data_IF_801482451695
#
_entry.id   IF_801482451695
#
_cell.length_a   1.000
_cell.length_b   1.000
_cell.length_c   1.000
_cell.angle_alpha   90.00
_cell.angle_beta   90.00
_cell.angle_gamma   90.00
#
_symmetry.space_group_name_H-M   'P 1'
#
loop_
_entity.id
_entity.type
_entity.pdbx_description
1 polymer ?
#
# COMPACT_ATOMS: atom_id res chain seq x y z
N UNK A 1 16.70 -67.17 -40.64
CA UNK A 1 15.63 -65.87 -40.29
C UNK A 1 15.04 -66.84 -39.17
N UNK A 2 14.69 -66.44 -37.80
CA UNK A 2 14.69 -65.02 -37.49
C UNK A 2 15.70 -65.38 -36.08
N UNK A 3 16.04 -64.00 -36.07
CA UNK A 3 16.61 -63.52 -34.10
C UNK A 3 15.31 -62.85 -33.21
N UNK A 4 15.09 -63.77 -32.85
CA UNK A 4 14.43 -63.15 -31.61
C UNK A 4 15.68 -62.31 -30.69
N UNK A 5 14.86 -60.82 -30.58
CA UNK A 5 15.67 -60.52 -29.62
C UNK A 5 15.01 -60.25 -27.99
N UNK A 6 16.33 -59.93 -27.21
CA UNK A 6 15.81 -60.13 -26.17
C UNK A 6 14.68 -58.64 -25.22
N UNK A 7 13.51 -58.81 -25.58
CA UNK A 7 12.67 -57.74 -24.89
C UNK A 7 12.75 -57.23 -23.81
N UNK A 8 13.51 -56.10 -23.54
CA UNK A 8 13.92 -55.35 -22.32
C UNK A 8 12.60 -55.19 -21.19
N UNK A 9 11.73 -56.05 -21.54
CA UNK A 9 10.52 -55.17 -20.12
C UNK A 9 10.86 -54.74 -18.98
N UNK A 10 12.19 -54.74 -18.51
CA UNK A 10 12.76 -53.95 -17.18
C UNK A 10 12.53 -52.29 -17.58
N UNK A 11 13.34 -51.83 -19.00
CA UNK A 11 13.28 -50.60 -19.39
C UNK A 11 12.25 -50.24 -19.35
N UNK A 12 10.94 -50.96 -20.12
CA UNK A 12 9.22 -50.36 -20.37
C UNK A 12 8.65 -50.27 -18.91
N UNK A 13 8.65 -51.19 -18.00
CA UNK A 13 8.54 -50.72 -16.85
C UNK A 13 8.96 -49.84 -15.96
N UNK A 14 9.84 -49.56 -16.11
CA UNK A 14 10.49 -48.31 -15.11
C UNK A 14 10.04 -46.56 -16.27
N UNK A 15 10.14 -46.84 -17.79
CA UNK A 15 9.60 -45.94 -18.34
C UNK A 15 8.40 -45.41 -18.24
N UNK A 16 7.23 -46.73 -18.12
CA UNK A 16 5.93 -46.24 -17.47
C UNK A 16 5.78 -45.37 -15.92
N UNK A 17 6.34 -46.22 -14.89
CA UNK A 17 6.33 -45.92 -13.14
C UNK A 17 6.94 -44.90 -13.49
N UNK A 18 7.99 -44.12 -14.01
CA UNK A 18 8.46 -42.97 -14.29
C UNK A 18 7.67 -41.95 -14.53
N UNK A 19 6.84 -42.11 -16.21
CA UNK A 19 6.14 -41.01 -16.49
C UNK A 19 4.42 -40.96 -15.59
N UNK A 20 4.55 -42.36 -14.94
CA UNK A 20 2.98 -41.87 -13.96
C UNK A 20 3.52 -41.53 -12.74
N UNK A 21 4.88 -41.23 -12.20
CA UNK A 21 5.15 -40.31 -11.06
C UNK A 21 5.10 -39.05 -11.67
N UNK A 22 5.63 -38.40 -12.36
CA UNK A 22 5.36 -37.51 -13.62
C UNK A 22 4.14 -36.69 -13.56
N UNK A 23 3.23 -37.38 -14.32
CA UNK A 23 1.63 -37.18 -13.82
C UNK A 23 0.78 -36.84 -12.56
N UNK A 24 1.26 -37.98 -11.64
CA UNK A 24 0.80 -37.78 -10.64
C UNK A 24 1.39 -36.26 -9.96
N UNK A 25 2.96 -35.97 -10.01
CA UNK A 25 3.39 -34.94 -9.35
C UNK A 25 3.11 -33.62 -10.08
N UNK A 26 2.33 -33.97 -11.65
CA UNK A 26 1.70 -32.58 -12.52
C UNK A 26 0.28 -32.71 -12.13
N UNK A 27 -0.08 -33.34 -11.64
CA UNK A 27 -1.97 -33.40 -11.24
C UNK A 27 -1.91 -32.71 -9.81
N UNK A 28 -1.00 -32.79 -8.76
CA UNK A 28 -0.06 -32.60 -7.44
C UNK A 28 -0.53 -31.69 -7.24
N UNK A 29 0.43 -30.91 -8.52
CA UNK A 29 1.26 -29.32 -8.60
C UNK A 29 -0.41 -28.60 -9.63
N UNK A 30 -1.21 -28.86 -10.24
CA UNK A 30 -2.26 -28.49 -10.50
C UNK A 30 -3.26 -28.07 -9.49
N UNK A 31 -3.37 -29.37 -8.60
CA UNK A 31 -4.76 -29.39 -7.29
C UNK A 31 -4.00 -28.51 -6.31
N UNK A 32 -2.71 -28.29 -5.91
CA UNK A 32 -2.25 -27.24 -5.10
C UNK A 32 -2.15 -25.92 -6.02
N UNK A 33 -1.99 -25.51 -7.13
CA UNK A 33 -2.29 -24.44 -7.89
C UNK A 33 -3.77 -23.93 -7.55
N UNK A 34 -4.93 -24.83 -8.14
CA UNK A 34 -6.10 -24.71 -7.91
C UNK A 34 -6.43 -24.27 -6.55
N UNK A 35 -6.15 -25.13 -5.59
CA UNK A 35 -6.75 -24.87 -4.04
C UNK A 35 -5.62 -23.42 -3.88
N UNK A 36 -4.45 -22.91 -4.11
CA UNK A 36 -4.01 -21.63 -3.13
C UNK A 36 -4.36 -20.27 -3.98
N UNK A 37 -4.67 -20.98 -5.70
CA UNK A 37 -5.62 -19.77 -6.09
C UNK A 37 -6.85 -19.35 -5.32
N UNK A 38 -8.05 -20.40 -5.09
CA UNK A 38 -8.88 -20.16 -5.08
C UNK A 38 -8.97 -19.27 -3.14
N UNK A 39 -8.10 -19.47 -2.66
CA UNK A 39 -8.04 -18.53 -1.42
C UNK A 39 -7.09 -17.95 -1.06
N UNK A 40 -7.58 -16.59 -1.74
CA UNK A 40 -6.54 -15.35 -1.86
C UNK A 40 -6.71 -14.59 -0.71
N UNK A 41 -5.54 -14.45 -0.39
CA UNK A 41 -5.33 -13.59 1.35
C UNK A 41 -6.48 -12.35 1.21
N UNK A 42 -7.07 -12.30 2.54
CA UNK A 42 -8.26 -11.79 2.66
C UNK A 42 -7.68 -10.66 3.54
N UNK A 43 -7.76 -9.32 3.05
CA UNK A 43 -6.93 -8.16 4.39
C UNK A 43 -9.02 -7.71 5.46
N UNK A 44 -8.28 -7.36 6.38
CA UNK A 44 -8.88 -6.90 7.61
C UNK A 44 -10.05 -5.83 7.29
N UNK A 45 -9.80 -4.96 6.23
CA UNK A 45 -10.82 -3.52 6.26
C UNK A 45 -11.96 -4.07 4.89
N UNK A 46 -13.24 -3.71 5.27
CA UNK A 46 -13.93 -4.61 4.63
C UNK A 46 -13.97 -2.61 3.56
N UNK A 47 -14.01 -1.73 4.67
CA UNK A 47 -14.33 -0.26 4.47
C UNK A 47 -12.45 0.52 4.30
N UNK A 48 -12.30 1.94 3.44
CA UNK A 48 -11.46 2.17 4.29
C UNK A 48 -11.85 3.13 5.36
N UNK A 49 -10.99 3.21 6.69
CA UNK A 49 -11.21 4.56 7.29
C UNK A 49 -11.80 6.17 6.40
N UNK A 50 -12.17 6.88 7.62
CA UNK A 50 -12.37 8.25 7.25
C UNK A 50 -11.71 8.99 7.52
N UNK A 51 -11.05 10.57 7.72
CA UNK A 51 -10.40 11.29 7.55
C UNK A 51 -10.17 11.34 9.34
N UNK A 52 -11.13 11.01 10.14
CA UNK A 52 -10.58 11.24 11.17
C UNK A 52 -9.42 10.38 12.07
N UNK A 53 -9.50 9.50 11.43
CA UNK A 53 -8.02 9.02 11.90
C UNK A 53 -6.74 9.17 11.63
N UNK A 54 -6.49 10.77 10.71
CA UNK A 54 -5.26 11.35 11.41
C UNK A 54 -5.40 13.00 11.80
N UNK A 55 -6.83 12.99 12.10
CA UNK A 55 -7.05 13.96 12.96
C UNK A 55 -6.33 13.65 14.47
N UNK A 56 -4.76 13.23 14.29
CA UNK A 56 -4.10 13.36 15.60
C UNK A 56 -3.38 13.96 16.46
N UNK A 57 -2.74 14.01 17.41
CA UNK A 57 -1.77 15.35 18.03
C UNK A 57 -0.37 15.63 17.19
N UNK A 58 0.03 14.25 16.54
CA UNK A 58 1.36 14.84 15.69
C UNK A 58 0.77 15.86 14.12
N UNK A 59 -0.87 15.62 14.03
CA UNK A 59 -0.98 16.52 12.57
C UNK A 59 -1.55 17.55 13.32
N UNK A 60 -2.27 17.86 14.66
CA UNK A 60 -2.02 19.61 15.75
C UNK A 60 -0.50 20.07 15.66
N UNK A 61 0.68 19.56 15.96
CA UNK A 61 1.84 20.05 15.88
C UNK A 61 2.17 20.00 14.20
N UNK A 62 2.30 19.39 13.34
CA UNK A 62 2.70 19.44 12.01
C UNK A 62 1.84 20.64 11.45
N UNK A 63 0.53 20.27 11.29
CA UNK A 63 -0.17 21.69 10.49
C UNK A 63 -0.82 21.99 11.54
N UNK A 64 -0.34 23.21 12.20
CA UNK A 64 -0.86 23.96 13.04
C UNK A 64 -2.27 24.99 12.75
N UNK A 65 -3.51 24.99 13.75
CA UNK A 65 -4.81 25.59 13.00
C UNK A 65 -5.18 25.15 12.09
N UNK A 66 -4.85 24.24 11.58
CA UNK A 66 -5.49 22.98 10.13
C UNK A 66 -7.08 23.14 10.25
N UNK A 67 -7.50 23.47 9.14
CA UNK A 67 -8.72 23.43 8.67
C UNK A 67 -8.69 21.83 7.59
N UNK A 68 -9.48 21.22 7.37
CA UNK A 68 -9.87 20.48 6.61
C UNK A 68 -10.74 20.64 5.30
N UNK A 69 -9.60 21.06 4.50
CA UNK A 69 -9.39 21.75 3.17
C UNK A 69 -10.81 20.52 1.97
N UNK A 70 -9.97 18.83 1.84
CA UNK A 70 -10.19 17.75 1.14
C UNK A 70 -11.30 16.89 2.30
N UNK A 71 -11.92 16.34 1.16
CA UNK A 71 -12.83 15.26 1.80
C UNK A 71 -13.55 14.48 0.89
N UNK A 72 -13.16 13.78 -0.10
CA UNK A 72 -13.35 13.19 -1.31
C UNK A 72 -13.14 11.82 -1.44
N UNK A 73 -14.40 11.08 -2.29
CA UNK A 73 -14.06 9.43 -1.88
C UNK A 73 -13.13 9.11 -3.09
N UNK A 74 -12.50 8.36 -3.07
CA UNK A 74 -11.38 7.75 -4.41
C UNK A 74 -11.90 6.24 -4.22
N UNK A 75 -12.15 6.12 -5.74
CA UNK A 75 -12.67 5.01 -6.21
C UNK A 75 -14.47 5.02 -6.26
N UNK A 76 -14.76 3.14 -6.14
CA UNK A 76 -15.90 3.33 -5.89
C UNK A 76 -16.06 1.57 -5.93
N UNK A 77 -17.30 1.27 -5.44
CA UNK A 77 -16.58 -0.47 -4.96
C UNK A 77 -17.19 -1.03 -6.22
N UNK A 78 -16.76 -0.70 -7.20
CA UNK A 78 -16.34 -1.65 -8.61
C UNK A 78 -15.31 -1.51 -9.06
N UNK A 79 -14.50 -1.00 -8.58
CA UNK A 79 -12.95 -0.19 -8.98
C UNK A 79 -12.30 -1.39 -8.33
N UNK A 80 -10.64 -2.14 -9.41
CA UNK A 80 -10.24 -3.24 -9.00
C UNK A 80 -9.57 -3.10 -8.11
N UNK A 81 -8.95 -1.80 -7.76
CA UNK A 81 -8.20 -1.25 -7.12
C UNK A 81 -8.65 -0.84 -5.42
N UNK A 82 -9.82 -1.26 -5.44
CA UNK A 82 -10.58 -0.54 -4.15
C UNK A 82 -11.10 1.16 -4.30
N UNK A 83 -11.97 1.00 -2.85
CA UNK A 83 -12.62 2.52 -2.38
C UNK A 83 -12.09 3.18 -1.30
N UNK A 84 -11.95 4.24 -1.13
CA UNK A 84 -11.54 4.98 -0.20
C UNK A 84 -11.95 6.35 -0.02
N UNK A 85 -10.69 7.04 0.31
CA UNK A 85 -10.93 8.77 1.01
C UNK A 85 -9.56 9.18 0.32
N UNK A 86 -9.90 10.39 0.49
CA UNK A 86 -8.45 11.75 0.32
C UNK A 86 -8.97 12.56 1.19
N UNK A 87 -7.65 12.68 2.51
CA UNK A 87 -8.58 13.93 3.40
C UNK A 87 -6.87 14.72 2.71
N UNK A 88 -7.28 16.64 2.96
CA UNK A 88 -6.26 17.11 2.53
C UNK A 88 -6.56 18.10 4.19
N UNK A 89 -5.49 18.60 5.16
CA UNK A 89 -5.72 19.51 6.02
C UNK A 89 -4.85 20.48 5.91
N UNK A 90 -4.76 21.76 6.20
CA UNK A 90 -4.23 22.71 6.01
C UNK A 90 -4.12 23.76 6.86
N UNK A 91 -2.89 24.55 6.74
CA UNK A 91 -3.32 25.94 7.59
C UNK A 91 -4.00 27.17 7.09
N UNK A 92 -4.50 27.63 7.15
CA UNK A 92 -5.22 28.74 6.70
C UNK A 92 -4.43 30.13 6.40
N UNK A 93 -4.27 30.51 4.91
CA UNK A 93 -4.02 31.65 4.86
C UNK A 93 -4.10 32.93 5.32
N UNK A 94 -2.80 33.75 5.40
CA UNK A 94 -3.04 34.83 6.41
C UNK A 94 -2.03 34.78 7.42
N UNK A 95 -1.92 36.01 8.46
CA UNK A 95 -0.89 35.81 9.71
C UNK A 95 -1.30 34.90 10.60
N UNK A 96 -0.64 33.91 10.52
CA UNK A 96 -0.89 33.00 11.66
C UNK A 96 0.12 32.57 13.06
N UNK A 97 -0.12 31.60 13.55
CA UNK A 97 1.30 31.63 14.82
C UNK A 97 2.21 30.89 14.47
N UNK A 98 1.93 30.30 12.85
CA UNK A 98 3.20 29.18 12.38
C UNK A 98 3.22 29.33 10.98
N UNK A 99 4.04 29.28 10.38
CA UNK A 99 4.70 29.32 8.69
C UNK A 99 3.50 28.34 8.28
N UNK A 100 2.54 28.31 7.39
CA UNK A 100 1.61 27.69 6.30
C UNK A 100 2.56 25.81 6.31
N UNK A 101 1.18 25.06 6.26
CA UNK A 101 1.74 23.47 6.16
C UNK A 101 0.42 22.97 5.59
N UNK A 102 0.98 21.93 4.88
CA UNK A 102 -0.23 21.12 4.91
C UNK A 102 -0.21 19.54 4.60
N UNK A 103 -0.90 18.73 5.57
CA UNK A 103 -1.29 17.25 5.38
C UNK A 103 -1.80 16.36 4.59
N UNK A 104 -1.67 15.72 3.52
CA UNK A 104 -2.83 14.93 2.72
C UNK A 104 -2.62 13.18 3.00
N UNK A 105 -3.87 13.17 3.09
CA UNK A 105 -3.92 11.07 3.65
C UNK A 105 -4.91 10.36 2.01
N UNK A 106 -4.39 9.84 1.69
CA UNK A 106 -4.88 8.70 0.91
C UNK A 106 -5.39 7.47 1.58
N UNK A 107 -6.27 6.86 1.44
CA UNK A 107 -6.59 5.34 2.00
C UNK A 107 -7.70 4.76 1.07
N UNK A 108 -7.46 3.50 0.62
CA UNK A 108 -8.10 2.75 -0.17
C UNK A 108 -8.05 1.47 0.34
N UNK A 109 -9.02 0.69 0.56
CA UNK A 109 -9.38 -0.59 1.27
C UNK A 109 -9.65 -1.59 -0.30
N UNK A 110 -8.36 -2.12 -0.27
CA UNK A 110 -8.80 -3.39 -1.49
C UNK A 110 -9.73 -4.11 -1.49
N UNK A 111 -10.57 -4.59 -2.64
CA UNK A 111 -11.95 -5.51 -2.42
C UNK A 111 -11.47 -6.79 -1.82
N UNK A 112 -12.19 -7.87 -1.04
CA UNK A 112 -11.73 -9.03 -0.70
C UNK A 112 -12.95 -9.93 -1.90
N UNK A 113 -12.30 -11.05 -2.17
CA UNK A 113 -11.17 -11.69 -1.95
C UNK A 113 -9.87 -11.15 -2.83
N UNK A 114 -8.81 -11.43 -2.30
CA UNK A 114 -7.22 -10.86 -2.88
C UNK A 114 -6.93 -9.47 -3.07
N UNK A 115 -7.47 -8.79 -1.59
CA UNK A 115 -7.36 -7.60 -1.18
C UNK A 115 -5.55 -7.34 -0.85
N UNK A 116 -5.05 -8.41 -0.12
CA UNK A 116 -3.63 -8.09 0.41
C UNK A 116 -2.79 -7.87 -0.73
N UNK A 117 -3.14 -8.53 -1.98
CA UNK A 117 -2.51 -8.64 -2.95
C UNK A 117 -2.47 -7.56 -3.59
N UNK A 118 -3.44 -7.03 -4.16
CA UNK A 118 -4.15 -5.79 -4.89
C UNK A 118 -3.88 -4.43 -4.30
N UNK A 119 -3.60 -4.30 -3.07
CA UNK A 119 -3.19 -3.53 -1.92
C UNK A 119 -1.31 -3.49 -2.01
N UNK A 120 -0.91 -4.40 -1.91
CA UNK A 120 0.57 -4.58 -2.71
C UNK A 120 0.87 -3.79 -4.02
N UNK A 121 0.33 -4.19 -4.80
CA UNK A 121 -0.10 -3.75 -6.34
C UNK A 121 -0.06 -2.05 -6.11
N UNK A 122 -1.44 -1.87 -5.45
CA UNK A 122 -1.52 -0.16 -5.80
C UNK A 122 -0.46 0.62 -4.49
N UNK A 123 0.59 -0.21 -3.82
CA UNK A 123 1.58 0.28 -3.62
C UNK A 123 2.92 0.26 -4.13
N UNK A 124 3.06 -0.46 -4.89
CA UNK A 124 4.26 -0.90 -5.99
C UNK A 124 3.46 -0.01 -7.30
N UNK A 125 2.32 0.22 -7.82
CA UNK A 125 2.33 0.88 -8.86
C UNK A 125 2.39 2.75 -8.36
N UNK A 126 1.45 3.08 -7.57
CA UNK A 126 1.96 4.65 -6.90
C UNK A 126 3.62 5.01 -6.84
N UNK A 127 4.35 3.80 -6.10
CA UNK A 127 5.32 4.78 -6.11
C UNK A 127 6.41 4.01 -6.97
N UNK A 128 6.03 3.23 -8.13
CA UNK A 128 7.24 3.32 -9.62
C UNK A 128 7.91 4.18 -9.97
N UNK A 129 7.52 5.49 -9.75
CA UNK A 129 8.07 6.18 -10.23
C UNK A 129 8.84 7.28 -9.70
N UNK A 130 9.01 6.84 -8.53
CA UNK A 130 9.54 7.67 -7.80
C UNK A 130 10.84 6.92 -7.13
N UNK A 131 11.84 7.86 -6.97
CA UNK A 131 12.82 7.18 -5.97
C UNK A 131 12.63 6.69 -4.54
N UNK A 132 12.66 5.75 -4.53
CA UNK A 132 12.01 5.64 -2.92
C UNK A 132 12.73 4.97 -2.06
N UNK A 133 13.18 5.51 -0.40
CA UNK A 133 13.40 4.61 0.22
C UNK A 133 12.74 3.55 0.92
N UNK A 134 13.28 2.59 1.98
CA UNK A 134 12.31 1.57 2.79
C UNK A 134 12.31 2.21 3.96
N UNK A 135 10.73 2.29 4.37
CA UNK A 135 10.75 2.88 6.21
C UNK A 135 10.12 1.38 6.80
N UNK A 136 10.91 1.81 8.16
CA UNK A 136 10.75 0.22 8.81
C UNK A 136 10.06 0.93 9.79
N UNK A 137 8.70 -0.18 10.48
CA UNK A 137 8.00 0.57 11.54
C UNK A 137 6.75 0.72 11.50
N UNK A 138 6.62 0.74 10.44
CA UNK A 138 5.09 1.56 9.13
C UNK A 138 4.46 0.30 8.54
N UNK A 139 3.27 0.33 9.39
CA UNK A 139 2.31 -0.58 8.84
C UNK A 139 3.39 -2.25 8.20
N UNK A 140 2.85 -3.20 7.22
CA UNK A 140 3.14 -4.44 7.09
C UNK A 140 4.22 -3.98 5.52
N UNK A 141 4.42 -3.07 5.58
CA UNK A 141 5.29 -2.47 4.15
C UNK A 141 5.25 -0.92 3.71
N UNK A 142 6.10 -0.59 4.04
CA UNK A 142 6.26 1.22 4.16
C UNK A 142 7.67 1.85 3.15
N UNK A 143 7.55 2.94 2.35
CA UNK A 143 8.18 3.53 1.41
C UNK A 143 8.10 5.08 1.57
N UNK A 144 9.45 5.78 1.78
CA UNK A 144 9.04 7.25 1.58
C UNK A 144 9.80 7.62 0.63
N UNK A 145 9.36 8.94 -0.19
CA UNK A 145 10.05 9.94 -1.31
C UNK A 145 9.62 11.11 -1.09
N UNK A 146 10.47 11.42 -1.68
CA UNK A 146 10.34 13.26 -2.07
C UNK A 146 9.82 13.73 -3.08
N UNK A 147 8.87 14.92 -3.76
CA UNK A 147 8.45 15.06 -4.68
C UNK A 147 8.68 16.65 -4.26
N UNK A 148 9.99 16.94 -5.53
CA UNK A 148 10.60 18.46 -5.77
C UNK A 148 9.93 19.68 -6.64
N UNK A 149 8.83 19.33 -7.49
CA UNK A 149 7.87 20.26 -8.16
C UNK A 149 6.96 19.87 -8.06
N UNK A 150 5.80 21.03 -8.46
CA UNK A 150 6.16 22.24 -7.67
C UNK A 150 6.51 23.01 -7.37
N UNK A 151 6.53 22.26 -5.87
CA UNK A 151 6.53 22.37 -4.56
C UNK A 151 6.96 21.31 -3.90
N UNK A 152 7.82 21.19 -2.84
CA UNK A 152 8.63 20.14 -1.79
C UNK A 152 7.54 19.57 -1.57
N UNK A 153 6.96 18.30 -1.01
CA UNK A 153 6.64 17.25 -0.47
C UNK A 153 7.30 16.20 -0.19
N UNK A 154 7.10 16.08 0.95
CA UNK A 154 7.32 13.88 1.19
C UNK A 154 6.24 13.28 1.47
N UNK A 155 6.32 12.17 1.22
CA UNK A 155 5.44 11.32 0.77
C UNK A 155 5.64 10.05 1.67
N UNK A 156 4.62 9.36 2.22
CA UNK A 156 4.96 8.15 2.80
C UNK A 156 4.01 6.88 2.01
N UNK A 157 4.09 5.98 1.66
CA UNK A 157 3.04 5.22 1.25
C UNK A 157 3.31 3.96 1.87
N UNK A 158 2.35 3.17 2.55
CA UNK A 158 2.30 1.97 3.30
C UNK A 158 1.39 0.81 3.12
N UNK A 159 1.13 -0.13 3.38
CA UNK A 159 0.46 -1.47 3.17
C UNK A 159 -0.06 -1.72 4.63
N UNK A 160 -1.28 -2.19 5.17
CA UNK A 160 -2.15 -2.81 6.28
C UNK A 160 -2.87 -3.44 5.95
N UNK A 161 -2.68 -4.64 5.73
CA UNK A 161 -3.75 -5.62 5.36
C UNK A 161 -3.64 -5.55 3.77
N UNK A 162 -5.16 -5.50 3.84
CA UNK A 162 -5.37 -4.67 2.40
C UNK A 162 -5.85 -3.45 1.96
N UNK A 163 -5.27 -2.69 3.26
CA UNK A 163 -5.74 -0.98 3.08
C UNK A 163 -4.13 -0.81 2.88
N UNK A 164 -3.69 0.24 1.57
CA UNK A 164 -2.94 0.86 0.73
C UNK A 164 -3.42 2.58 1.26
N UNK A 165 -2.11 3.28 1.90
CA UNK A 165 -2.39 4.55 2.88
C UNK A 165 -1.10 4.99 2.35
N UNK A 166 -1.43 6.81 1.92
CA UNK A 166 -0.39 7.30 1.58
C UNK A 166 -0.56 9.01 2.55
N UNK A 167 0.40 8.94 3.12
CA UNK A 167 0.47 10.44 3.89
C UNK A 167 1.77 11.08 2.98
N UNK A 168 1.05 12.43 2.85
CA UNK A 168 1.83 13.81 2.19
C UNK A 168 2.29 14.66 3.34
N UNK A 169 3.38 15.40 2.94
CA UNK A 169 3.36 16.80 4.05
C UNK A 169 4.29 17.29 3.57
N UNK A 170 4.05 19.14 3.31
CA UNK A 170 4.96 20.17 3.23
C UNK A 170 4.73 20.69 3.96
N UNK A 171 5.91 22.04 4.32
CA UNK A 171 5.38 22.90 4.98
C UNK A 171 6.23 24.48 3.95
N UNK A 172 5.79 25.68 4.41
CA UNK A 172 6.42 26.87 3.81
C UNK A 172 7.63 27.37 4.46
N UNK A 173 8.69 27.91 4.15
CA UNK A 173 9.68 28.73 4.80
C UNK A 173 8.86 30.03 5.65
N UNK A 174 7.82 30.38 5.13
CA UNK A 174 7.78 32.08 5.15
C UNK A 174 5.89 31.56 5.17
N UNK A 175 5.23 32.96 5.74
CA UNK A 175 4.55 33.05 5.72
C UNK A 175 3.49 33.00 4.46
N UNK A 176 4.00 33.64 3.45
CA UNK A 176 4.09 34.00 2.13
C UNK A 176 3.65 33.02 1.38
N UNK A 177 4.43 31.35 1.59
CA UNK A 177 3.62 30.28 1.49
C UNK A 177 4.78 29.94 0.16
N UNK A 178 5.66 30.95 -0.60
CA UNK A 178 6.10 30.89 -1.91
C UNK A 178 7.54 30.17 -1.90
N UNK A 179 8.40 29.71 -0.80
CA UNK A 179 8.81 28.64 -0.39
C UNK A 179 8.93 27.57 0.15
N UNK A 180 9.15 26.38 -0.08
CA UNK A 180 9.29 25.40 0.59
C UNK A 180 10.38 25.65 1.78
N UNK A 181 9.65 24.66 3.30
CA UNK A 181 10.88 24.79 4.21
C UNK A 181 11.60 23.67 4.13
N UNK A 182 12.66 23.24 4.86
CA UNK A 182 13.55 22.51 5.01
C UNK A 182 13.19 21.22 4.60
N UNK A 183 13.90 20.58 3.40
CA UNK A 183 13.50 19.26 3.37
C UNK A 183 13.67 18.12 4.40
N UNK A 184 14.70 18.23 5.20
CA UNK A 184 14.88 17.27 6.23
C UNK A 184 13.37 17.20 7.56
N UNK A 185 13.26 18.47 7.77
CA UNK A 185 11.63 18.86 8.42
C UNK A 185 11.00 18.40 7.21
N UNK A 186 10.49 18.53 6.17
CA UNK A 186 9.77 18.05 5.42
C UNK A 186 9.48 16.62 5.66
N UNK A 187 10.46 15.70 5.12
CA UNK A 187 10.59 14.20 5.51
C UNK A 187 10.50 13.89 6.71
N UNK A 188 11.07 14.43 7.98
CA UNK A 188 10.43 14.15 9.62
C UNK A 188 8.71 14.07 9.65
N UNK A 189 8.37 15.14 9.13
CA UNK A 189 7.13 15.76 9.38
C UNK A 189 6.50 14.58 8.59
N UNK A 190 6.61 14.16 7.38
CA UNK A 190 5.67 12.95 6.47
C UNK A 190 6.04 11.64 7.16
N UNK A 191 7.18 11.36 7.82
CA UNK A 191 7.29 10.10 8.33
C UNK A 191 6.65 9.96 9.86
N UNK A 192 6.75 10.70 10.07
CA UNK A 192 5.69 11.24 11.90
C UNK A 192 4.34 10.83 12.08
N UNK A 193 3.49 11.30 10.94
CA UNK A 193 2.32 11.97 10.43
C UNK A 193 2.22 10.31 9.92
N UNK A 194 2.86 9.50 9.01
CA UNK A 194 2.36 7.88 8.73
C UNK A 194 2.24 6.78 9.92
N UNK A 195 3.66 7.14 11.07
CA UNK A 195 3.58 6.63 12.41
C UNK A 195 2.36 6.80 12.69
N UNK A 196 1.94 7.98 13.29
CA UNK A 196 0.79 8.59 13.58
C UNK A 196 -0.45 7.86 13.41
N UNK A 197 -0.66 7.77 12.12
CA UNK A 197 -2.08 7.29 11.54
C UNK A 197 -2.00 6.04 11.45
N UNK A 198 -0.94 5.47 10.88
CA UNK A 198 -1.34 3.70 11.01
C UNK A 198 -1.15 3.46 12.57
N UNK A 199 -0.45 3.76 13.63
CA UNK A 199 -1.29 3.56 15.08
C UNK A 199 -2.37 3.84 15.16
N UNK A 200 -3.42 4.88 14.57
CA UNK A 200 -4.13 5.20 15.38
C UNK A 200 -5.32 4.63 13.98
N UNK A 201 -5.66 3.62 13.45
CA UNK A 201 -5.95 2.76 12.51
C UNK A 201 -7.00 1.68 13.53
N UNK A 202 -7.84 0.93 13.19
CA UNK A 202 -8.50 0.32 14.02
C UNK A 202 -8.04 -1.05 13.04
N UNK A 203 -8.03 -1.99 14.28
CA UNK A 203 -7.20 -2.96 13.83
C UNK A 203 -8.16 -3.98 12.99
N UNK A 204 -9.51 -3.96 12.77
CA UNK A 204 -10.23 -4.24 11.81
C UNK A 204 -11.78 -3.09 11.17
N UNK A 205 -11.88 -3.17 10.27
CA UNK A 205 -13.50 -2.76 9.68
C UNK A 205 -14.17 -3.74 9.34
N UNK A 206 -15.29 -4.61 9.53
CA UNK A 206 -15.74 -6.03 9.42
C UNK A 206 -17.01 -5.08 8.31
N UNK A 207 -17.42 -6.13 7.71
CA UNK A 207 -18.47 -5.91 6.30
C UNK A 207 -20.12 -5.75 7.31
#
# INVERSE_FOLDING_TARGET
MPSAQPQSRGCATTAVVAAALVLIVLAAGAIWYAVVRDDPATGDFASAPGCAVAETETLDELVPDHELEVDEPVGGERDPFGSGRQCRWATPGGPGRAVPGAATLVMVAAPNPGGVTTAVDNLRTTTSQHETRKLEGVGDEAVTWIQGEPFTVSCVGARVSNLYLETCYSVAAGYDASEPGDEERIVAGAEELAVSVVEALPESIPE
#
